data_IF_575052103208
#
_entry.id   IF_575052103208
#
_cell.length_a   1.000
_cell.length_b   1.000
_cell.length_c   1.000
_cell.angle_alpha   90.00
_cell.angle_beta   90.00
_cell.angle_gamma   90.00
#
_symmetry.space_group_name_H-M   'P 1'
#
loop_
_entity.id
_entity.type
_entity.pdbx_description
1 polymer ?
#
# COMPACT_ATOMS: atom_id res chain seq x y z
N UNK A 1 35.52 29.36 -10.45
CA UNK A 1 35.93 27.99 -9.91
C UNK A 1 34.75 27.73 -10.08
N UNK A 2 34.52 26.62 -11.55
CA UNK A 2 33.29 25.95 -12.26
C UNK A 2 32.99 24.64 -11.30
N UNK A 3 32.60 24.45 -10.85
CA UNK A 3 32.10 22.97 -10.34
C UNK A 3 31.96 22.03 -11.57
N UNK A 4 32.65 21.30 -12.21
CA UNK A 4 32.28 20.48 -12.81
C UNK A 4 31.67 19.18 -12.12
N UNK A 5 30.13 19.40 -12.68
CA UNK A 5 28.99 18.29 -12.93
C UNK A 5 29.67 16.53 -12.67
N UNK A 6 30.45 16.34 -11.46
CA UNK A 6 30.58 14.97 -11.37
C UNK A 6 28.87 14.20 -11.73
N UNK A 7 29.48 13.77 -12.96
CA UNK A 7 28.23 12.49 -13.68
C UNK A 7 28.44 11.11 -12.29
N UNK A 8 27.20 10.92 -11.58
CA UNK A 8 27.50 10.03 -10.51
C UNK A 8 26.72 8.88 -10.91
N UNK A 9 27.05 7.75 -11.22
CA UNK A 9 26.70 6.43 -11.61
C UNK A 9 26.47 5.82 -10.56
N UNK A 10 24.82 5.70 -10.40
CA UNK A 10 24.75 4.79 -9.41
C UNK A 10 24.95 3.06 -9.40
N UNK A 11 25.97 2.81 -9.65
CA UNK A 11 26.50 1.08 -9.78
C UNK A 11 25.63 0.31 -8.48
N UNK A 12 25.06 1.11 -7.47
CA UNK A 12 24.21 0.42 -6.67
C UNK A 12 23.00 0.30 -7.19
N UNK A 13 22.33 0.90 -7.84
CA UNK A 13 20.74 0.67 -9.24
C UNK A 13 21.18 -0.70 -9.56
N UNK A 14 22.51 -0.84 -10.64
CA UNK A 14 22.20 -1.80 -11.78
C UNK A 14 22.66 -3.03 -10.73
N UNK A 15 23.15 -3.33 -9.62
CA UNK A 15 23.56 -4.16 -8.71
C UNK A 15 22.26 -4.77 -8.30
N UNK A 16 21.03 -4.02 -7.53
CA UNK A 16 19.95 -4.45 -7.51
C UNK A 16 18.97 -4.73 -8.60
N UNK A 17 18.92 -4.23 -9.56
CA UNK A 17 18.35 -4.71 -10.87
C UNK A 17 18.75 -6.15 -11.35
N UNK A 18 20.09 -6.19 -10.79
CA UNK A 18 20.50 -7.80 -11.79
C UNK A 18 19.60 -8.63 -10.87
N UNK A 19 20.01 -8.29 -9.16
CA UNK A 19 19.58 -9.28 -8.39
C UNK A 19 18.06 -9.77 -8.58
N UNK A 20 17.03 -8.49 -8.83
CA UNK A 20 15.99 -8.29 -8.83
C UNK A 20 15.58 -9.07 -10.06
N UNK A 21 16.48 -8.59 -11.00
CA UNK A 21 16.12 -9.75 -12.47
C UNK A 21 16.26 -11.34 -12.23
N UNK A 22 16.89 -11.52 -11.29
CA UNK A 22 17.53 -13.28 -11.82
C UNK A 22 16.52 -13.63 -10.45
N UNK A 23 16.11 -12.93 -9.48
CA UNK A 23 14.94 -13.43 -8.60
C UNK A 23 14.12 -13.78 -9.48
N UNK A 24 12.87 -12.82 -10.32
CA UNK A 24 12.00 -12.89 -10.74
C UNK A 24 12.11 -13.15 -11.89
N UNK A 25 13.05 -13.62 -12.65
CA UNK A 25 13.04 -14.42 -13.52
C UNK A 25 12.35 -15.56 -13.97
N UNK A 26 12.59 -16.18 -13.01
CA UNK A 26 11.17 -17.65 -12.82
C UNK A 26 9.78 -17.34 -12.71
N UNK A 27 8.72 -18.05 -12.83
CA UNK A 27 7.58 -18.05 -12.54
C UNK A 27 7.25 -17.87 -11.49
N UNK A 28 6.17 -16.54 -10.64
CA UNK A 28 6.61 -16.08 -9.10
C UNK A 28 5.08 -17.49 -8.85
N UNK A 29 5.15 -17.87 -7.90
CA UNK A 29 4.19 -19.23 -7.64
C UNK A 29 3.40 -18.49 -6.36
N UNK A 30 2.07 -18.01 -6.37
CA UNK A 30 1.91 -17.89 -4.79
C UNK A 30 0.65 -19.35 -4.52
N UNK A 31 1.29 -20.09 -3.47
CA UNK A 31 0.01 -21.09 -2.61
C UNK A 31 -0.70 -20.81 -2.13
N UNK A 32 -2.24 -20.82 -2.06
CA UNK A 32 -2.98 -20.72 -0.31
C UNK A 32 -2.47 -21.38 0.71
N UNK A 33 -2.66 -21.53 1.46
CA UNK A 33 -2.25 -22.22 2.76
C UNK A 33 -3.56 -23.11 2.76
N UNK A 34 -3.05 -24.45 3.45
CA UNK A 34 -4.36 -25.38 3.57
C UNK A 34 -5.69 -25.23 4.37
N UNK A 35 -6.95 -25.37 3.61
CA UNK A 35 -7.83 -24.75 4.09
C UNK A 35 -8.57 -23.17 3.69
N UNK A 36 -7.42 -22.98 2.23
CA UNK A 36 -8.27 -21.79 1.46
C UNK A 36 -8.78 -22.09 0.21
N UNK A 37 -8.54 -23.41 -0.01
CA UNK A 37 -9.10 -23.95 -1.55
C UNK A 37 -10.74 -23.95 -0.90
N UNK A 38 -11.14 -23.81 0.06
CA UNK A 38 -12.87 -23.91 0.25
C UNK A 38 -13.45 -22.61 0.23
N UNK A 39 -12.69 -21.38 0.47
CA UNK A 39 -13.27 -20.46 0.65
C UNK A 39 -13.20 -19.42 -0.48
N UNK A 40 -12.58 -19.25 -1.47
CA UNK A 40 -12.26 -18.46 -2.77
C UNK A 40 -12.16 -19.21 -3.32
N UNK A 41 -12.81 -18.81 -5.03
CA UNK A 41 -12.77 -19.64 -5.85
C UNK A 41 -11.37 -19.44 -6.94
N UNK A 42 -10.74 -20.56 -7.49
CA UNK A 42 -9.49 -20.19 -8.14
C UNK A 42 -9.81 -19.11 -9.18
N UNK A 43 -10.60 -18.47 -9.28
CA UNK A 43 -11.01 -16.86 -10.07
C UNK A 43 -10.69 -16.05 -9.58
N UNK A 44 -10.99 -15.83 -8.36
CA UNK A 44 -10.71 -14.73 -7.58
C UNK A 44 -8.89 -14.48 -7.46
N UNK A 45 -8.36 -15.63 -7.47
CA UNK A 45 -6.56 -15.61 -6.96
C UNK A 45 -6.18 -15.10 -8.34
N UNK A 46 -6.59 -15.97 -9.49
CA UNK A 46 -6.24 -15.64 -10.56
C UNK A 46 -6.47 -14.62 -11.17
N UNK A 47 -7.91 -13.46 -11.04
CA UNK A 47 -7.58 -12.18 -10.86
C UNK A 47 -6.87 -11.14 -9.99
N UNK A 48 -6.82 -11.87 -8.69
CA UNK A 48 -5.72 -11.12 -7.92
C UNK A 48 -4.33 -11.21 -8.29
N UNK A 49 -3.93 -12.02 -8.89
CA UNK A 49 -2.42 -12.11 -9.17
C UNK A 49 -2.56 -11.00 -10.96
N UNK A 50 -3.51 -11.36 -11.64
CA UNK A 50 -3.31 -10.13 -12.90
C UNK A 50 -3.31 -8.76 -12.35
N UNK A 51 -3.97 -8.24 -11.16
CA UNK A 51 -4.24 -6.99 -11.26
C UNK A 51 -4.26 -6.96 -9.41
N UNK A 52 -3.63 -6.27 -8.99
CA UNK A 52 -3.11 -6.54 -7.22
C UNK A 52 -3.21 -5.08 -6.32
N UNK A 53 -3.43 -4.03 -7.56
CA UNK A 53 -3.78 -2.74 -7.00
C UNK A 53 -4.91 -1.94 -7.59
N UNK A 54 -5.49 -2.31 -8.47
CA UNK A 54 -6.78 -2.01 -9.88
C UNK A 54 -6.19 -1.39 -10.61
N UNK A 55 -4.97 -0.82 -10.74
CA UNK A 55 -4.52 -0.29 -12.02
C UNK A 55 -3.65 -1.19 -13.09
N UNK A 56 -3.78 -2.29 -12.81
CA UNK A 56 -3.05 -3.18 -13.89
C UNK A 56 -1.73 -4.00 -13.66
N UNK A 57 -1.25 -3.76 -12.60
CA UNK A 57 -0.18 -4.17 -11.57
C UNK A 57 0.00 -5.46 -11.62
N UNK A 58 0.36 -6.44 -12.12
CA UNK A 58 0.49 -7.99 -11.90
C UNK A 58 0.91 -8.56 -10.43
N UNK A 59 0.83 -9.50 -9.67
CA UNK A 59 1.65 -9.96 -8.20
C UNK A 59 3.13 -9.83 -8.63
N UNK A 60 3.48 -10.55 -9.47
CA UNK A 60 4.84 -10.88 -9.71
C UNK A 60 5.85 -9.09 -9.80
N UNK A 61 5.42 -8.48 -10.37
CA UNK A 61 5.52 -6.98 -10.71
C UNK A 61 5.75 -6.61 -9.49
N UNK A 62 4.76 -6.56 -8.79
CA UNK A 62 4.61 -5.81 -7.22
C UNK A 62 5.57 -5.74 -5.85
N UNK A 63 5.44 -7.57 -6.44
CA UNK A 63 6.57 -8.36 -5.22
C UNK A 63 7.90 -7.74 -5.53
N UNK A 64 8.43 -7.79 -6.92
CA UNK A 64 9.44 -7.34 -6.98
C UNK A 64 9.74 -6.38 -6.87
N UNK A 65 8.64 -4.91 -6.90
CA UNK A 65 8.90 -3.68 -6.81
C UNK A 65 9.17 -3.17 -5.39
N UNK A 66 8.52 -4.45 -4.78
CA UNK A 66 8.72 -4.32 -3.33
C UNK A 66 9.54 -5.07 -2.62
N UNK A 67 10.78 -5.94 -3.20
CA UNK A 67 11.54 -6.77 -2.82
C UNK A 67 12.75 -5.48 -3.31
N UNK A 68 13.22 -4.74 -4.17
CA UNK A 68 13.50 -3.63 -4.75
C UNK A 68 13.46 -3.13 -3.83
N UNK A 69 12.26 -2.27 -3.41
CA UNK A 69 12.34 -1.46 -2.08
C UNK A 69 12.75 -1.84 -1.09
N UNK A 70 12.39 -3.29 -0.41
CA UNK A 70 13.20 -3.88 0.26
C UNK A 70 14.69 -3.93 0.53
N UNK A 71 15.50 -4.09 -0.92
CA UNK A 71 17.15 -4.27 -0.81
C UNK A 71 17.66 -2.45 -0.52
N UNK A 72 16.51 -1.50 -1.42
CA UNK A 72 17.14 -0.44 -1.73
C UNK A 72 16.93 0.28 0.05
N UNK A 73 15.51 0.60 0.92
CA UNK A 73 15.71 0.75 1.88
C UNK A 73 15.39 -0.19 3.54
N UNK A 74 15.90 -1.16 3.00
CA UNK A 74 16.11 -2.40 4.32
C UNK A 74 14.55 -2.81 4.84
N UNK A 75 13.90 -2.29 4.35
CA UNK A 75 12.00 -2.73 4.56
C UNK A 75 11.27 -2.47 2.94
N UNK A 76 10.22 -3.23 2.92
CA UNK A 76 9.16 -2.54 2.44
C UNK A 76 7.64 -2.98 3.16
N UNK A 77 6.53 -2.36 2.63
CA UNK A 77 5.43 -2.23 3.12
C UNK A 77 3.80 -2.92 2.05
N UNK A 78 3.51 -3.90 1.88
CA UNK A 78 2.38 -3.44 1.78
C UNK A 78 0.49 -3.29 2.56
N UNK A 79 -0.20 -2.68 2.52
CA UNK A 79 -1.37 -2.26 3.02
C UNK A 79 -2.60 -3.14 2.12
N UNK A 80 -2.48 -4.00 2.35
CA UNK A 80 -4.24 -4.97 1.94
C UNK A 80 -5.35 -3.75 2.35
N UNK A 81 -5.91 -3.44 1.35
CA UNK A 81 -7.23 -2.55 1.18
C UNK A 81 -8.45 -3.61 0.78
N UNK A 82 -10.13 -3.03 1.29
CA UNK A 82 -11.36 -3.29 0.70
C UNK A 82 -11.36 -2.45 0.06
N UNK A 83 -11.97 -2.36 -0.99
CA UNK A 83 -12.80 -1.47 -1.62
C UNK A 83 -13.92 -0.49 -0.85
N UNK A 84 -14.09 0.82 -0.93
CA UNK A 84 -14.78 1.57 -0.50
C UNK A 84 -16.39 1.62 -0.54
N UNK A 85 -16.98 1.08 0.15
CA UNK A 85 -18.44 0.39 0.30
C UNK A 85 -19.35 2.07 0.13
N UNK A 86 -18.30 2.89 0.07
CA UNK A 86 -19.42 4.23 0.29
C UNK A 86 -20.44 4.71 1.43
N UNK A 87 -21.05 5.53 1.69
CA UNK A 87 -22.06 6.00 2.43
C UNK A 87 -23.33 4.44 2.29
N UNK A 88 -23.20 4.22 1.50
CA UNK A 88 -24.58 3.31 1.10
C UNK A 88 -24.47 1.93 1.35
N UNK A 89 -24.75 0.93 2.33
CA UNK A 89 -24.22 -0.23 1.85
C UNK A 89 -24.74 -1.28 0.80
N UNK A 90 -24.19 -2.62 0.17
CA UNK A 90 -24.98 -2.57 -1.05
C UNK A 90 -26.07 -3.68 -0.65
N UNK A 91 -27.03 -3.27 -1.71
CA UNK A 91 -28.20 -4.00 -1.50
C UNK A 91 -29.08 -5.28 -1.36
N UNK A 92 -27.90 -6.39 -2.15
CA UNK A 92 -27.66 -7.27 -2.41
C UNK A 92 -26.68 -8.13 -3.10
N UNK A 93 -26.28 -8.98 -2.71
CA UNK A 93 -25.48 -9.83 -3.32
C UNK A 93 -24.58 -9.21 -4.81
N UNK A 94 -25.76 -9.40 -5.73
CA UNK A 94 -25.44 -8.92 -6.95
C UNK A 94 -24.67 -7.21 -7.20
N UNK A 95 -25.53 -6.56 -6.34
CA UNK A 95 -24.38 -5.27 -6.21
C UNK A 95 -23.46 -5.08 -5.80
N UNK A 96 -23.39 -5.76 -4.78
CA UNK A 96 -21.52 -6.02 -3.98
C UNK A 96 -20.62 -6.73 -5.06
N UNK A 97 -21.38 -7.59 -6.07
CA UNK A 97 -20.70 -7.96 -6.69
C UNK A 97 -19.82 -6.88 -8.24
N UNK A 98 -21.00 -5.93 -8.33
CA UNK A 98 -20.93 -4.72 -9.64
C UNK A 98 -20.28 -4.01 -8.69
N UNK A 99 -20.04 -3.88 -7.94
CA UNK A 99 -19.38 -2.57 -7.39
C UNK A 99 -18.17 -3.47 -6.66
N UNK A 100 -17.72 -4.49 -6.85
CA UNK A 100 -16.54 -4.96 -6.77
C UNK A 100 -16.04 -4.89 -5.27
N UNK A 101 -17.02 -5.01 -4.57
CA UNK A 101 -16.40 -4.83 -2.85
C UNK A 101 -15.86 -6.02 -1.89
N UNK A 102 -16.03 -6.81 -2.92
CA UNK A 102 -15.43 -8.24 -2.22
C UNK A 102 -13.47 -8.36 -3.02
N UNK A 103 -13.20 -7.05 -3.75
CA UNK A 103 -11.70 -7.38 -4.15
C UNK A 103 -10.84 -6.21 -3.29
N UNK A 104 -9.68 -7.17 -3.06
CA UNK A 104 -8.75 -6.70 -2.22
C UNK A 104 -8.09 -6.17 -2.63
N UNK A 105 -7.41 -4.86 -2.45
CA UNK A 105 -6.43 -4.15 -3.20
C UNK A 105 -4.94 -3.92 -2.37
N UNK A 106 -3.76 -4.16 -3.01
CA UNK A 106 -2.63 -3.84 -2.11
C UNK A 106 -2.03 -2.51 -3.03
N UNK A 107 -2.10 -2.02 -1.75
CA UNK A 107 -1.12 -0.70 -1.61
C UNK A 107 -0.07 -0.61 -0.86
N UNK A 108 0.95 -0.30 -2.08
CA UNK A 108 2.45 -0.10 -1.42
C UNK A 108 2.40 1.29 -0.60
N UNK A 109 2.99 0.83 1.05
CA UNK A 109 3.44 2.02 1.43
C UNK A 109 4.91 2.02 1.74
N UNK A 110 5.57 3.15 1.66
CA UNK A 110 6.72 3.43 1.64
C UNK A 110 7.43 3.45 3.44
N UNK A 111 8.81 3.01 3.82
CA UNK A 111 8.95 3.12 4.72
C UNK A 111 8.88 4.31 5.36
N UNK A 112 9.30 5.10 4.48
CA UNK A 112 9.01 6.82 5.33
C UNK A 112 7.58 7.46 5.71
N UNK A 113 6.25 6.44 5.44
CA UNK A 113 4.97 6.76 4.98
C UNK A 113 4.62 5.66 6.36
N UNK A 114 5.30 4.78 6.96
CA UNK A 114 4.93 4.18 8.23
C UNK A 114 5.24 4.99 9.15
N UNK A 115 4.36 5.96 9.71
CA UNK A 115 4.70 6.88 10.77
C UNK A 115 5.24 6.30 12.02
N UNK A 116 4.40 5.18 12.64
CA UNK A 116 4.11 5.02 14.08
C UNK A 116 3.63 3.57 14.10
N UNK A 117 4.48 2.25 14.89
CA UNK A 117 3.54 0.99 14.64
C UNK A 117 4.17 0.72 16.17
N UNK A 118 2.99 -0.55 16.72
CA UNK A 118 3.72 -1.42 17.85
C UNK A 118 3.57 -2.78 16.75
N UNK A 119 4.34 -3.58 17.75
CA UNK A 119 4.06 -4.84 17.48
C UNK A 119 4.29 -6.11 18.76
N UNK A 120 2.94 -6.95 18.40
CA UNK A 120 3.91 -7.71 19.61
C UNK A 120 5.06 -8.55 20.13
N UNK A 121 5.62 -8.77 21.59
CA UNK A 121 6.84 -8.82 21.71
C UNK A 121 7.03 -10.50 21.19
N UNK A 122 6.27 -11.20 21.51
CA UNK A 122 5.30 -12.50 21.49
C UNK A 122 6.04 -13.31 20.07
N UNK A 123 4.41 -12.92 19.12
CA UNK A 123 4.11 -13.22 17.83
C UNK A 123 4.81 -12.53 17.27
N UNK A 124 5.67 -11.08 16.94
CA UNK A 124 5.94 -10.02 15.96
C UNK A 124 4.75 -9.24 15.27
N UNK A 125 3.27 -10.14 15.35
CA UNK A 125 2.54 -9.21 15.37
C UNK A 125 1.90 -7.94 14.93
N UNK A 126 1.76 -7.11 14.13
CA UNK A 126 1.50 -5.41 14.09
C UNK A 126 -0.05 -5.46 15.26
N UNK A 127 0.43 -4.54 16.49
CA UNK A 127 -0.90 -4.36 17.37
C UNK A 127 -1.30 -3.21 16.76
N UNK A 128 -0.98 -1.88 15.62
CA UNK A 128 -1.26 -0.52 15.54
C UNK A 128 -0.49 -0.34 14.43
N UNK A 129 -0.85 0.60 13.59
CA UNK A 129 -0.34 1.27 12.76
C UNK A 129 -0.49 2.27 11.93
N UNK A 130 0.54 3.76 11.51
CA UNK A 130 -0.39 5.04 11.81
C UNK A 130 0.29 5.15 10.13
N UNK A 131 -0.25 5.00 8.89
CA UNK A 131 0.74 5.46 7.71
C UNK A 131 0.34 6.52 6.84
N UNK A 132 0.50 7.40 6.32
CA UNK A 132 0.31 8.76 5.95
C UNK A 132 1.00 8.70 4.25
N UNK A 133 0.23 9.63 3.76
CA UNK A 133 0.21 9.35 2.30
C UNK A 133 -0.01 11.14 1.80
N UNK A 134 1.04 11.44 0.91
CA UNK A 134 0.70 12.84 0.47
C UNK A 134 0.61 12.47 -1.27
N UNK A 135 -0.61 13.35 -1.83
CA UNK A 135 -0.64 13.49 -3.26
C UNK A 135 -1.12 14.76 -3.67
N UNK A 136 -0.66 15.12 -4.62
CA UNK A 136 -1.02 16.48 -5.17
C UNK A 136 -1.27 15.85 -6.45
N UNK A 137 -2.63 17.08 -6.87
CA UNK A 137 -3.27 16.83 -7.45
C UNK A 137 -3.88 18.23 -8.76
N UNK A 138 -3.83 18.39 -9.74
CA UNK A 138 -4.51 19.21 -10.32
C UNK A 138 -6.19 19.26 -10.59
N UNK A 139 -6.83 19.74 -10.11
CA UNK A 139 -8.05 20.25 -10.40
C UNK A 139 -8.29 20.03 -11.49
N UNK A 140 -7.69 20.44 -12.58
CA UNK A 140 -8.33 20.36 -14.17
C UNK A 140 -7.19 20.36 -14.74
N UNK A 141 -6.26 19.43 -16.19
CA UNK A 141 -6.23 20.08 -16.93
C UNK A 141 -5.15 21.20 -17.04
N UNK A 142 -6.06 21.78 -17.42
CA UNK A 142 -5.97 23.58 -17.33
C UNK A 142 -5.35 24.17 -16.36
N UNK A 143 -6.26 24.30 -14.91
CA UNK A 143 -5.92 24.44 -13.70
C UNK A 143 -4.42 24.80 -13.30
N UNK A 144 -4.32 26.18 -13.15
CA UNK A 144 -2.57 26.15 -12.48
C UNK A 144 -2.89 26.25 -10.96
N UNK A 145 -4.01 25.74 -10.19
CA UNK A 145 -4.05 25.48 -9.20
C UNK A 145 -3.81 24.11 -8.69
N UNK A 146 -3.10 23.43 -7.50
CA UNK A 146 -2.45 22.28 -7.19
C UNK A 146 -2.86 22.09 -6.11
N UNK A 147 -3.61 21.28 -5.81
CA UNK A 147 -4.26 20.77 -4.33
C UNK A 147 -3.60 19.70 -3.99
N UNK A 148 -3.28 19.98 -2.67
CA UNK A 148 -2.47 18.50 -2.24
C UNK A 148 -3.48 18.20 -1.21
N UNK A 149 -3.60 16.94 -0.84
CA UNK A 149 -4.26 15.65 0.14
C UNK A 149 -3.12 15.37 0.66
N UNK A 150 -3.48 15.67 2.14
CA UNK A 150 -2.42 14.51 2.78
C UNK A 150 -3.56 13.75 3.79
N UNK A 151 -3.29 12.10 3.47
CA UNK A 151 -4.01 11.30 4.12
C UNK A 151 -3.58 10.38 5.41
N UNK A 152 -4.00 10.18 6.61
CA UNK A 152 -3.02 10.01 7.62
C UNK A 152 -4.41 8.22 7.57
N UNK A 153 -4.11 7.59 8.09
CA UNK A 153 -4.80 6.04 8.06
C UNK A 153 -4.11 5.27 9.24
N UNK A 154 -4.88 5.21 10.71
CA UNK A 154 -4.99 4.88 11.78
C UNK A 154 -5.40 3.16 11.85
N UNK A 155 -4.19 2.46 11.41
CA UNK A 155 -5.23 1.01 11.68
C UNK A 155 -4.54 -0.01 12.86
N UNK A 156 -5.87 -0.01 13.86
CA UNK A 156 -5.79 -0.86 14.67
C UNK A 156 -6.57 -2.50 14.04
N UNK A 157 -6.74 -3.60 15.08
CA UNK A 157 -6.63 -5.00 15.03
C UNK A 157 -8.59 -5.20 14.80
N UNK A 158 -9.23 -4.52 14.30
CA UNK A 158 -10.52 -4.27 13.28
C UNK A 158 -10.74 -3.14 12.69
N UNK A 159 -10.35 -1.68 13.15
CA UNK A 159 -10.86 -0.47 12.50
C UNK A 159 -9.35 -0.16 11.74
N UNK A 160 -9.83 0.30 10.80
CA UNK A 160 -9.25 1.90 10.09
C UNK A 160 -10.11 2.86 9.71
N UNK A 161 -9.16 4.17 10.83
CA UNK A 161 -9.35 5.49 10.80
C UNK A 161 -8.98 6.22 10.11
N UNK A 162 -9.60 7.03 8.87
CA UNK A 162 -8.65 8.12 8.04
C UNK A 162 -9.18 9.46 8.12
N UNK A 163 -8.02 10.02 8.38
CA UNK A 163 -7.96 11.39 8.47
C UNK A 163 -7.45 11.99 7.29
N UNK A 164 -7.91 13.33 7.11
CA UNK A 164 -7.86 14.02 5.85
C UNK A 164 -7.97 15.85 5.70
N UNK A 165 -6.58 16.18 5.18
CA UNK A 165 -6.21 17.46 4.63
C UNK A 165 -6.36 17.77 3.36
N UNK A 166 -7.30 19.00 2.55
CA UNK A 166 -6.84 19.31 1.68
C UNK A 166 -6.57 20.83 1.69
N UNK A 167 -5.35 21.03 1.04
CA UNK A 167 -5.43 22.50 0.79
C UNK A 167 -4.28 23.13 -0.37
N UNK A 168 -4.21 23.96 -0.97
CA UNK A 168 -3.86 24.57 -2.16
C UNK A 168 -2.25 25.04 -2.03
N UNK A 169 -2.09 25.86 -0.94
CA UNK A 169 -0.70 26.75 -0.64
C UNK A 169 -0.24 26.56 0.61
N UNK A 170 -1.05 26.74 1.59
CA UNK A 170 -1.17 26.86 2.90
C UNK A 170 -0.68 25.44 3.89
N UNK A 171 0.24 25.03 4.21
CA UNK A 171 0.49 23.68 4.93
C UNK A 171 -0.20 23.89 6.27
N UNK A 172 -1.20 22.67 6.36
CA UNK A 172 -2.08 23.25 8.20
C UNK A 172 -0.44 23.06 8.71
N UNK A 173 -0.77 24.08 10.35
CA UNK A 173 0.01 24.49 11.28
C UNK A 173 -0.47 23.31 12.39
N UNK A 174 0.68 23.04 12.57
CA UNK A 174 1.17 21.97 13.60
C UNK A 174 0.12 21.44 14.44
N UNK A 175 -0.48 22.88 15.26
CA UNK A 175 -2.30 22.46 16.15
C UNK A 175 -3.38 22.13 15.21
N UNK A 176 -3.21 22.51 14.22
CA UNK A 176 -4.55 22.37 13.54
C UNK A 176 -4.88 21.07 13.74
N UNK A 177 -6.71 20.72 14.16
CA UNK A 177 -7.10 19.73 14.38
C UNK A 177 -7.40 18.89 12.73
N UNK A 178 -6.80 17.94 12.39
CA UNK A 178 -7.34 17.24 11.70
C UNK A 178 -8.42 16.29 11.25
N UNK A 179 -9.42 16.33 10.39
CA UNK A 179 -10.85 15.77 10.44
C UNK A 179 -10.66 14.52 9.85
N UNK A 180 -11.36 13.84 11.24
CA UNK A 180 -11.77 12.40 10.80
C UNK A 180 -12.44 12.61 9.64
N UNK A 181 -11.97 11.86 8.17
CA UNK A 181 -12.78 11.44 7.15
C UNK A 181 -14.03 10.39 7.37
N UNK A 182 -13.14 9.40 7.80
CA UNK A 182 -14.51 8.18 8.14
C UNK A 182 -13.36 7.45 8.97
N UNK A 183 -14.44 5.89 9.75
CA UNK A 183 -13.64 5.13 10.29
C UNK A 183 -14.47 3.87 10.11
N UNK A 184 -14.22 2.79 9.23
CA UNK A 184 -14.42 1.70 9.14
C UNK A 184 -13.84 -0.11 9.79
N UNK A 185 -14.54 -0.93 9.82
CA UNK A 185 -13.85 -2.38 9.83
C UNK A 185 -13.25 -2.24 8.74
N UNK A 186 -11.58 -3.11 8.85
CA UNK A 186 -11.11 -3.00 7.44
C UNK A 186 -11.43 -4.86 6.89
N UNK A 187 -12.07 -5.31 8.16
CA UNK A 187 -12.86 -7.02 7.78
C UNK A 187 -11.77 -7.81 7.56
N UNK A 188 -10.30 -7.76 8.21
CA UNK A 188 -9.32 -8.64 7.88
C UNK A 188 -8.65 -9.11 9.19
N UNK A 189 -8.45 -10.40 9.68
CA UNK A 189 -8.48 -10.88 10.79
C UNK A 189 -7.00 -10.68 11.52
N UNK A 190 -6.28 -9.81 11.06
CA UNK A 190 -5.09 -8.81 11.29
C UNK A 190 -4.81 -7.88 10.52
N UNK A 191 -4.06 -6.82 11.08
CA UNK A 191 -3.73 -5.43 10.66
C UNK A 191 -3.22 -6.12 9.37
N UNK A 192 -4.07 -5.38 8.23
CA UNK A 192 -3.75 -5.97 7.23
C UNK A 192 -2.70 -4.65 6.35
N UNK A 193 -1.39 -4.91 6.72
CA UNK A 193 0.17 -4.17 6.78
C UNK A 193 0.94 -5.37 6.98
N UNK A 194 1.85 -5.78 5.69
CA UNK A 194 2.37 -6.72 5.56
C UNK A 194 3.82 -6.14 5.54
N UNK A 195 5.19 -6.75 6.24
CA UNK A 195 6.26 -6.16 5.88
C UNK A 195 7.17 -7.05 5.00
N UNK A 196 7.76 -7.12 4.21
CA UNK A 196 9.10 -7.12 4.07
C UNK A 196 10.28 -6.89 4.23
N UNK A 197 10.75 -8.10 4.70
CA UNK A 197 12.30 -7.41 5.64
C UNK A 197 13.13 -8.50 5.15
N UNK A 198 14.24 -7.95 4.81
CA UNK A 198 15.43 -8.74 4.41
C UNK A 198 16.02 -9.87 5.28
N UNK A 199 16.41 -10.88 5.51
CA UNK A 199 16.64 -11.89 6.77
C UNK A 199 18.05 -10.66 7.30
N UNK A 200 18.12 -10.81 8.67
CA UNK A 200 19.71 -10.49 9.44
C UNK A 200 21.06 -11.11 8.59
N UNK A 201 21.89 -10.35 7.96
CA UNK A 201 22.73 -10.69 7.60
C UNK A 201 23.70 -11.57 8.87
#
# INVERSE_FOLDING_TARGET
>A
MRCREAAFRSYAGAVVDFFAAELFNSPFHVRAGEGADTLAPETYYAEFREDVDSLGTDLATAAKDAFVAALVKGRAYWACELPDDGDELPVNRADWQRRDLGRATVVEVQPEDLLDWETDEDSGEMLWAITHSKKARREEARATRTLTTETWKLYDREMVETYQVVYEKRVPQKHDPIPMLRRRPHGFPRIPIVEFRLPPG
#
